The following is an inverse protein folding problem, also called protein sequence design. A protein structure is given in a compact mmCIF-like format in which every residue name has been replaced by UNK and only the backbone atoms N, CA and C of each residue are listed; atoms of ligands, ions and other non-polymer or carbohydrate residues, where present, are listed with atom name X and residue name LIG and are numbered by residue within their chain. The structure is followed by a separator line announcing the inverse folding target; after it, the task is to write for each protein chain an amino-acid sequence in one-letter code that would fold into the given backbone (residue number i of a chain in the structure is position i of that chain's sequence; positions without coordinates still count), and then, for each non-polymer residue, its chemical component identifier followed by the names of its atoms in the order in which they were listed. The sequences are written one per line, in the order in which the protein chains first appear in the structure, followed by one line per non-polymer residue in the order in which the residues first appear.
data_IF_582832154692
#
_entry.id   IF_582832154692
#
_cell.length_a   1.000
_cell.length_b   1.000
_cell.length_c   1.000
_cell.angle_alpha   90.00
_cell.angle_beta   90.00
_cell.angle_gamma   90.00
#
_symmetry.space_group_name_H-M   'P 1'
#
loop_
_entity.id
_entity.type
_entity.pdbx_description
1 polymer ?
#
# COMPACT_ATOMS: atom_id res chain seq x y z
N UNK A 1 -40.29 26.69 -19.65
CA UNK A 1 -39.70 26.61 -20.56
C UNK A 1 -39.53 27.49 -21.48
N UNK A 2 -38.89 28.09 -21.76
CA UNK A 2 -38.68 29.07 -22.68
C UNK A 2 -37.84 29.06 -24.01
N UNK A 3 -39.02 28.97 -24.91
CA UNK A 3 -38.22 28.11 -26.35
C UNK A 3 -37.47 29.16 -26.65
N UNK A 4 -36.04 28.17 -26.88
CA UNK A 4 -34.77 28.42 -27.48
C UNK A 4 -34.95 27.99 -28.79
N UNK A 5 -35.08 29.31 -29.90
CA UNK A 5 -35.06 29.43 -31.35
C UNK A 5 -33.57 29.05 -31.66
N UNK A 6 -33.19 28.12 -32.29
CA UNK A 6 -31.68 27.27 -32.46
C UNK A 6 -31.58 27.59 -34.14
N UNK A 7 -30.76 28.32 -35.01
CA UNK A 7 -30.28 28.45 -35.67
C UNK A 7 -28.87 28.05 -36.33
N UNK A 8 -28.94 27.16 -37.33
CA UNK A 8 -27.58 26.70 -37.85
C UNK A 8 -26.97 27.27 -39.40
N UNK A 9 -25.52 27.90 -38.81
CA UNK A 9 -25.38 28.02 -40.11
C UNK A 9 -24.06 27.32 -40.64
N UNK A 10 -24.74 26.86 -41.88
CA UNK A 10 -23.34 26.07 -42.60
C UNK A 10 -22.39 26.87 -43.72
N UNK A 11 -21.32 26.70 -43.75
CA UNK A 11 -20.40 27.48 -44.39
C UNK A 11 -19.47 26.72 -44.83
N UNK A 12 -18.19 26.97 -46.13
CA UNK A 12 -17.93 25.75 -46.67
C UNK A 12 -16.02 25.78 -46.29
N UNK A 13 -15.77 27.29 -45.48
CA UNK A 13 -14.41 26.65 -44.41
C UNK A 13 -14.11 27.05 -43.51
N UNK A 14 -13.80 26.67 -42.61
CA UNK A 14 -13.85 27.05 -41.34
C UNK A 14 -13.46 28.66 -40.57
N UNK A 15 -12.59 29.16 -41.75
CA UNK A 15 -12.01 30.59 -41.52
C UNK A 15 -13.79 31.48 -41.72
N UNK A 16 -14.69 31.13 -42.84
CA UNK A 16 -15.96 31.32 -43.02
C UNK A 16 -16.84 31.20 -41.65
N UNK A 17 -16.30 30.30 -40.24
CA UNK A 17 -17.37 30.39 -39.33
C UNK A 17 -17.27 31.42 -38.13
N UNK A 18 -15.48 31.64 -38.22
CA UNK A 18 -15.17 32.89 -37.42
C UNK A 18 -15.57 33.88 -38.39
N UNK A 19 -15.35 34.25 -39.42
CA UNK A 19 -16.38 35.77 -40.43
C UNK A 19 -18.03 35.62 -39.90
N UNK A 20 -18.64 34.56 -39.89
CA UNK A 20 -19.78 34.46 -40.05
C UNK A 20 -20.07 34.66 -38.36
N UNK A 21 -19.26 34.61 -37.42
CA UNK A 21 -19.53 34.77 -35.83
C UNK A 21 -19.21 35.96 -35.39
N UNK A 22 -18.25 36.72 -36.64
CA UNK A 22 -18.02 38.42 -36.15
C UNK A 22 -19.24 39.18 -36.79
N UNK A 23 -19.77 38.34 -38.26
CA UNK A 23 -21.42 39.34 -38.93
C UNK A 23 -22.12 39.37 -37.43
N UNK A 24 -22.39 37.76 -37.04
CA UNK A 24 -23.29 37.79 -35.84
C UNK A 24 -23.38 38.98 -35.09
N UNK A 25 -22.18 38.56 -34.30
CA UNK A 25 -21.96 39.32 -32.86
C UNK A 25 -21.75 40.78 -33.35
N UNK A 26 -21.71 41.16 -34.40
CA UNK A 26 -22.04 42.98 -34.66
C UNK A 26 -23.50 43.50 -35.05
N UNK A 27 -24.27 42.40 -35.59
CA UNK A 27 -26.04 42.54 -36.04
C UNK A 27 -26.35 42.44 -34.48
N UNK A 28 -25.98 41.51 -33.19
CA UNK A 28 -26.93 40.88 -32.46
C UNK A 28 -25.92 41.15 -31.27
N UNK A 29 -26.17 41.38 -29.86
CA UNK A 29 -25.45 41.70 -28.61
C UNK A 29 -25.10 39.68 -28.23
N UNK A 30 -23.95 39.80 -28.26
CA UNK A 30 -24.12 38.15 -27.72
C UNK A 30 -24.18 38.00 -26.33
N UNK A 31 -24.88 36.86 -25.74
CA UNK A 31 -24.71 36.58 -24.22
C UNK A 31 -23.49 36.27 -23.44
N UNK A 32 -22.95 37.13 -22.56
CA UNK A 32 -21.74 36.70 -21.94
C UNK A 32 -21.82 34.97 -21.30
N UNK A 33 -20.98 34.52 -21.30
CA UNK A 33 -20.39 33.09 -20.70
C UNK A 33 -21.51 31.85 -21.81
N UNK A 34 -21.65 32.33 -22.81
CA UNK A 34 -23.11 31.51 -23.66
C UNK A 34 -22.32 31.20 -24.63
N UNK A 35 -20.67 31.42 -25.43
CA UNK A 35 -19.90 31.61 -26.17
C UNK A 35 -19.11 29.89 -26.15
N UNK A 36 -19.09 29.45 -27.02
CA UNK A 36 -18.30 27.67 -26.82
C UNK A 36 -17.49 27.83 -28.34
N UNK A 37 -16.17 27.74 -28.61
CA UNK A 37 -16.17 27.41 -29.59
C UNK A 37 -15.06 26.33 -29.34
N UNK A 38 -16.14 25.33 -30.49
CA UNK A 38 -15.79 23.58 -30.19
C UNK A 38 -15.22 23.47 -31.77
N UNK A 39 -14.78 24.42 -32.37
CA UNK A 39 -13.69 23.95 -33.75
C UNK A 39 -12.19 24.23 -33.20
N UNK A 40 -12.19 25.69 -32.14
CA UNK A 40 -10.74 24.85 -31.75
C UNK A 40 -10.15 23.96 -30.37
N UNK A 41 -11.47 23.67 -30.23
CA UNK A 41 -11.46 22.63 -29.31
C UNK A 41 -12.89 21.78 -29.11
N UNK A 42 -12.52 20.57 -29.77
CA UNK A 42 -13.67 19.52 -30.52
C UNK A 42 -13.59 18.77 -29.56
N UNK A 43 -14.94 18.41 -28.74
CA UNK A 43 -15.41 17.57 -28.50
C UNK A 43 -15.03 15.97 -28.26
N UNK A 44 -15.25 15.04 -27.64
CA UNK A 44 -14.64 13.31 -27.34
C UNK A 44 -15.16 12.67 -28.76
N UNK A 45 -16.05 13.21 -29.39
CA UNK A 45 -16.87 12.52 -30.02
C UNK A 45 -16.86 13.04 -31.64
N UNK A 46 -15.68 13.92 -31.81
CA UNK A 46 -15.02 14.40 -32.81
C UNK A 46 -16.04 16.12 -33.21
N UNK A 47 -16.95 16.16 -32.40
CA UNK A 47 -17.97 17.16 -32.42
C UNK A 47 -17.46 18.67 -32.65
N UNK A 48 -17.42 19.30 -33.74
CA UNK A 48 -16.97 20.99 -34.23
C UNK A 48 -18.10 21.72 -34.52
N UNK A 49 -18.07 22.65 -34.04
CA UNK A 49 -18.83 23.85 -34.27
C UNK A 49 -18.54 25.15 -33.35
N UNK A 50 -18.84 26.16 -33.98
CA UNK A 50 -19.07 27.66 -32.88
C UNK A 50 -20.50 27.50 -32.34
N UNK A 51 -20.72 27.62 -30.95
CA UNK A 51 -21.85 28.35 -30.67
C UNK A 51 -21.82 29.13 -29.81
N UNK A 52 -23.09 29.97 -29.89
CA UNK A 52 -23.54 31.49 -29.45
C UNK A 52 -24.74 31.73 -29.17
N UNK A 53 -25.11 32.38 -28.10
CA UNK A 53 -26.54 32.66 -27.65
C UNK A 53 -25.84 34.37 -28.06
N UNK A 54 -26.99 34.66 -28.82
CA UNK A 54 -27.30 36.06 -29.22
C UNK A 54 -28.80 36.82 -28.68
N UNK A 55 -29.04 37.91 -28.30
CA UNK A 55 -30.49 38.72 -28.12
C UNK A 55 -31.14 39.02 -29.61
N UNK A 56 -31.55 38.51 -30.01
CA UNK A 56 -32.46 38.81 -31.04
C UNK A 56 -33.29 39.85 -31.18
N UNK A 57 -34.11 40.31 -32.16
CA UNK A 57 -35.31 41.24 -32.22
C UNK A 57 -36.50 40.92 -31.11
N UNK A 58 -37.13 41.82 -30.63
CA UNK A 58 -37.63 41.55 -29.51
C UNK A 58 -37.39 40.76 -28.15
N UNK A 59 -35.88 40.69 -28.14
CA UNK A 59 -34.90 40.70 -26.46
C UNK A 59 -34.76 39.00 -26.81
N UNK A 60 -35.21 38.40 -27.50
CA UNK A 60 -35.47 36.66 -28.03
C UNK A 60 -34.05 36.10 -27.60
N UNK A 61 -34.00 35.55 -26.94
CA UNK A 61 -32.05 34.64 -27.09
C UNK A 61 -32.46 33.29 -27.55
N UNK A 62 -31.49 33.97 -28.97
CA UNK A 62 -31.70 32.66 -30.22
C UNK A 62 -30.05 32.36 -30.07
N UNK A 63 -30.00 30.76 -29.90
CA UNK A 63 -28.81 30.19 -30.25
C UNK A 63 -28.23 29.92 -31.36
N UNK A 64 -27.07 30.18 -31.86
CA UNK A 64 -26.60 29.91 -33.19
C UNK A 64 -25.17 29.34 -33.37
N UNK A 65 -25.04 28.25 -34.41
CA UNK A 65 -24.87 27.21 -34.26
C UNK A 65 -23.93 27.68 -35.49
N UNK A 66 -22.69 27.72 -35.78
CA UNK A 66 -21.72 27.73 -36.86
C UNK A 66 -20.76 26.77 -37.24
N UNK A 67 -20.86 25.83 -38.50
CA UNK A 67 -19.91 25.00 -39.27
C UNK A 67 -19.35 24.87 -40.34
N UNK A 68 -19.06 23.93 -41.21
CA UNK A 68 -18.64 23.30 -42.24
C UNK A 68 -19.72 22.32 -42.62
N UNK A 69 -20.05 22.37 -43.55
CA UNK A 69 -20.33 21.17 -44.02
C UNK A 69 -19.96 20.01 -44.04
N UNK A 70 -18.77 19.39 -43.60
CA UNK A 70 -18.22 18.51 -43.31
C UNK A 70 -18.04 18.26 -41.29
N UNK A 71 -18.05 19.22 -40.83
CA UNK A 71 -18.96 19.15 -39.65
C UNK A 71 -19.67 18.85 -39.26
N UNK A 72 -20.93 19.01 -39.91
CA UNK A 72 -22.11 19.43 -40.11
C UNK A 72 -22.43 17.25 -39.88
N UNK A 73 -22.20 17.18 -41.32
CA UNK A 73 -22.08 15.43 -41.45
C UNK A 73 -21.08 14.67 -40.24
N UNK A 74 -20.20 15.18 -40.06
CA UNK A 74 -19.68 14.31 -38.79
C UNK A 74 -20.36 14.65 -37.32
N UNK A 75 -21.22 15.82 -37.22
CA UNK A 75 -22.10 15.83 -36.07
C UNK A 75 -23.92 15.54 -36.17
N UNK A 76 -23.87 14.80 -37.24
CA UNK A 76 -25.44 14.28 -37.80
C UNK A 76 -25.08 12.87 -37.73
N UNK A 77 -24.27 11.75 -38.38
CA UNK A 77 -24.12 11.10 -38.76
C UNK A 77 -22.54 10.48 -38.15
N UNK A 78 -22.11 10.66 -37.26
CA UNK A 78 -21.26 10.43 -36.72
C UNK A 78 -19.72 10.13 -37.30
N UNK A 79 -18.43 9.52 -36.87
CA UNK A 79 -17.29 9.52 -37.44
C UNK A 79 -17.80 7.96 -38.76
N UNK A 80 -18.44 7.32 -38.43
CA UNK A 80 -18.65 6.32 -39.75
C UNK A 80 -19.09 7.06 -41.06
N UNK A 81 -19.45 7.90 -41.10
CA UNK A 81 -19.60 8.92 -42.46
C UNK A 81 -18.37 9.15 -43.24
N UNK A 82 -17.20 9.22 -43.03
CA UNK A 82 -16.11 9.67 -43.54
C UNK A 82 -15.55 8.28 -44.77
N UNK A 83 -16.23 7.06 -44.09
CA UNK A 83 -15.91 5.80 -44.65
C UNK A 83 -16.15 5.63 -46.36
N UNK A 84 -17.50 6.33 -46.85
CA UNK A 84 -17.94 6.19 -47.90
C UNK A 84 -17.88 6.89 -48.95
N UNK A 85 -16.83 8.10 -49.22
CA UNK A 85 -16.50 9.02 -50.38
C UNK A 85 -15.07 8.81 -50.86
N UNK A 86 -14.73 8.71 -52.41
CA UNK A 86 -14.32 8.96 -52.91
C UNK A 86 -12.92 7.83 -53.26
N UNK A 87 -12.59 6.70 -53.94
CA UNK A 87 -11.63 6.06 -54.61
C UNK A 87 -10.93 4.88 -54.73
N UNK A 88 -11.47 3.89 -54.24
CA UNK A 88 -10.88 2.50 -55.07
C UNK A 88 -9.69 2.13 -54.07
N UNK A 89 -9.09 2.66 -53.31
CA UNK A 89 -7.92 1.30 -52.66
C UNK A 89 -8.56 1.16 -50.54
N UNK A 90 -8.28 0.27 -50.63
CA UNK A 90 -8.93 0.20 -48.77
C UNK A 90 -7.23 0.43 -48.33
N UNK A 91 -6.75 1.86 -47.94
CA UNK A 91 -5.73 2.37 -47.56
C UNK A 91 -6.58 3.42 -46.96
N UNK A 92 -5.35 3.66 -45.54
CA UNK A 92 -5.24 5.18 -45.24
C UNK A 92 -4.59 5.93 -46.21
N UNK A 93 -5.43 7.15 -46.57
CA UNK A 93 -4.52 8.13 -47.30
C UNK A 93 -3.32 8.86 -45.97
N UNK A 94 -2.51 9.03 -46.11
CA UNK A 94 -1.47 9.67 -45.03
C UNK A 94 -1.74 11.17 -45.59
N UNK A 95 -1.34 11.36 -46.85
CA UNK A 95 -1.32 12.38 -47.22
C UNK A 95 -2.09 13.88 -47.47
N UNK A 96 -3.08 13.43 -47.25
CA UNK A 96 -4.51 14.16 -46.98
C UNK A 96 -4.69 14.46 -45.69
N UNK A 97 -4.00 13.21 -44.66
CA UNK A 97 -4.27 13.72 -43.12
C UNK A 97 -3.44 14.70 -42.78
N UNK A 98 -2.12 14.66 -43.29
CA UNK A 98 -0.89 15.44 -43.02
C UNK A 98 -1.57 17.12 -43.26
N UNK A 99 -2.17 17.11 -44.31
CA UNK A 99 -2.03 18.80 -45.41
C UNK A 99 -3.42 18.88 -44.06
N UNK A 100 -4.04 18.49 -43.46
CA UNK A 100 -4.94 19.43 -43.05
C UNK A 100 -5.17 19.20 -41.55
N UNK A 101 -4.01 19.58 -40.30
CA UNK A 101 -4.14 20.04 -39.25
C UNK A 101 -3.87 19.25 -37.90
N UNK A 102 -3.98 17.58 -38.34
CA UNK A 102 -2.68 16.72 -37.68
C UNK A 102 -3.34 16.66 -36.26
N UNK A 103 -4.14 16.03 -35.90
CA UNK A 103 -4.26 15.15 -34.88
C UNK A 103 -5.53 13.77 -35.42
N UNK A 104 -4.99 12.94 -34.66
CA UNK A 104 -5.35 11.10 -35.22
C UNK A 104 -6.69 11.11 -34.59
N UNK A 105 -7.82 10.70 -35.31
CA UNK A 105 -9.43 10.59 -34.48
C UNK A 105 -9.28 9.28 -34.23
N UNK A 106 -8.26 8.24 -33.90
CA UNK A 106 -8.12 6.83 -32.93
C UNK A 106 -7.18 6.68 -31.89
N UNK A 107 -6.65 8.45 -31.50
CA UNK A 107 -6.15 8.65 -30.61
C UNK A 107 -6.80 8.13 -29.06
N UNK A 108 -8.02 8.21 -29.44
CA UNK A 108 -9.27 7.75 -27.96
C UNK A 108 -9.13 6.10 -28.51
N UNK A 109 -9.41 5.39 -29.28
CA UNK A 109 -9.30 4.27 -29.70
C UNK A 109 -7.81 3.50 -29.81
N UNK A 110 -6.95 4.37 -29.63
CA UNK A 110 -5.50 3.50 -29.38
C UNK A 110 -5.56 3.31 -27.71
N UNK A 111 -5.70 4.41 -27.36
CA UNK A 111 -5.95 4.39 -25.63
C UNK A 111 -6.56 3.48 -24.86
N UNK A 112 -7.92 3.23 -25.85
CA UNK A 112 -8.37 2.11 -25.33
C UNK A 112 -7.67 0.43 -25.74
N UNK A 113 -7.30 0.69 -26.51
CA UNK A 113 -6.42 -0.66 -27.44
C UNK A 113 -5.17 -0.89 -26.49
N UNK A 114 -4.35 0.30 -26.15
CA UNK A 114 -3.36 0.10 -25.16
C UNK A 114 -3.63 -0.57 -23.67
N UNK A 115 -4.78 -0.09 -23.43
CA UNK A 115 -5.62 -0.55 -22.08
C UNK A 115 -5.70 -2.53 -21.94
N UNK A 116 -6.23 -2.29 -23.81
CA UNK A 116 -6.52 -3.75 -23.45
C UNK A 116 -5.14 -4.95 -23.79
N UNK A 117 -4.20 -4.42 -24.12
CA UNK A 117 -2.58 -4.96 -24.56
C UNK A 117 -1.78 -5.30 -22.77
N UNK A 118 -2.31 -4.31 -22.26
CA UNK A 118 -1.30 -4.44 -20.64
C UNK A 118 -2.47 -4.60 -19.30
N UNK A 119 -3.69 -5.07 -19.55
CA UNK A 119 -4.41 -5.42 -18.45
C UNK A 119 -4.61 -6.92 -18.16
N UNK A 120 -4.16 -7.54 -16.96
CA UNK A 120 -4.12 -8.57 -16.90
C UNK A 120 -5.46 -8.69 -15.55
N UNK A 121 -6.47 -9.10 -15.72
CA UNK A 121 -7.28 -9.21 -14.53
C UNK A 121 -8.41 -8.79 -14.18
N UNK A 122 -9.44 -8.66 -14.36
CA UNK A 122 -10.42 -8.32 -13.42
C UNK A 122 -11.64 -7.16 -13.63
N UNK A 123 -13.33 -7.58 -13.11
CA UNK A 123 -14.09 -6.43 -13.21
C UNK A 123 -13.78 -5.43 -13.24
N UNK A 124 -12.85 -4.80 -12.89
CA UNK A 124 -12.34 -3.08 -12.53
C UNK A 124 -11.85 -2.72 -13.26
N UNK A 125 -11.98 -3.19 -14.79
CA UNK A 125 -11.62 -2.23 -16.45
C UNK A 125 -13.26 -1.93 -16.57
N UNK A 126 -14.00 -2.37 -16.49
CA UNK A 126 -15.50 -1.75 -16.78
C UNK A 126 -16.12 -0.49 -16.18
N UNK A 127 -15.66 -0.34 -14.66
CA UNK A 127 -15.95 0.53 -13.89
C UNK A 127 -15.20 1.88 -14.52
N UNK A 128 -13.94 1.48 -14.74
CA UNK A 128 -12.98 2.42 -15.20
C UNK A 128 -13.27 3.93 -16.51
N UNK A 129 -13.43 2.72 -17.44
CA UNK A 129 -13.58 3.23 -19.22
C UNK A 129 -15.21 3.74 -18.25
N UNK A 130 -16.49 3.42 -17.65
CA UNK A 130 -17.46 4.11 -17.31
C UNK A 130 -16.96 4.86 -16.75
N UNK A 131 -16.51 5.09 -16.01
CA UNK A 131 -16.10 6.92 -15.24
C UNK A 131 -15.78 8.00 -15.66
N UNK A 132 -14.68 7.54 -16.69
CA UNK A 132 -14.03 8.27 -17.89
C UNK A 132 -15.16 9.01 -19.33
N UNK A 133 -16.06 8.01 -19.49
CA UNK A 133 -17.19 8.65 -20.32
C UNK A 133 -18.52 9.45 -19.59
N UNK A 134 -18.25 9.31 -18.60
CA UNK A 134 -19.26 9.95 -18.08
C UNK A 134 -19.47 11.44 -17.06
N UNK A 135 -17.86 12.24 -17.14
CA UNK A 135 -17.62 13.08 -16.60
C UNK A 135 -17.30 14.52 -17.60
N UNK A 136 -17.62 15.50 -16.90
CA UNK A 136 -17.41 16.95 -17.62
C UNK A 136 -15.99 16.53 -17.34
N UNK A 137 -15.51 17.50 -18.67
CA UNK A 137 -14.12 17.54 -18.75
C UNK A 137 -13.46 18.70 -18.48
N UNK A 138 -11.93 18.71 -17.67
CA UNK A 138 -11.68 19.83 -17.55
C UNK A 138 -10.37 20.24 -18.21
N UNK A 139 -10.09 21.40 -18.23
CA UNK A 139 -9.07 21.78 -19.89
C UNK A 139 -7.36 22.45 -18.92
N UNK A 140 -6.50 21.79 -18.57
CA UNK A 140 -5.33 22.17 -17.77
C UNK A 140 -4.40 22.35 -18.33
N UNK A 141 -3.21 23.42 -18.61
CA UNK A 141 -2.30 23.52 -19.46
C UNK A 141 -0.84 23.17 -18.43
N UNK A 142 -0.10 22.39 -18.95
CA UNK A 142 1.66 22.34 -18.64
C UNK A 142 2.20 23.69 -18.67
N UNK A 143 3.18 24.20 -18.17
CA UNK A 143 3.98 25.45 -17.99
C UNK A 143 4.64 25.87 -19.96
N UNK A 144 4.66 24.44 -20.15
CA UNK A 144 5.07 24.91 -21.89
C UNK A 144 3.84 25.34 -22.64
N UNK A 145 2.71 25.20 -22.67
CA UNK A 145 1.78 25.09 -23.26
C UNK A 145 0.87 24.25 -23.83
N UNK A 146 1.44 22.63 -23.60
CA UNK A 146 0.73 21.74 -23.60
C UNK A 146 -0.55 21.43 -23.10
N UNK A 147 -1.89 21.40 -24.03
CA UNK A 147 -3.46 21.34 -23.26
C UNK A 147 -3.10 19.47 -22.64
N UNK A 148 -3.90 19.49 -21.73
CA UNK A 148 -4.16 17.91 -20.79
C UNK A 148 -5.54 18.06 -20.16
N UNK A 149 -6.38 16.90 -20.79
CA UNK A 149 -7.41 16.60 -20.47
C UNK A 149 -8.02 16.14 -19.18
N UNK A 150 -8.53 15.98 -18.41
CA UNK A 150 -8.66 15.58 -17.17
C UNK A 150 -10.27 15.76 -16.72
N UNK A 151 -10.79 14.37 -15.86
CA UNK A 151 -12.63 14.49 -15.45
C UNK A 151 -12.52 15.57 -14.21
N UNK A 152 -13.83 16.39 -14.51
CA UNK A 152 -14.12 17.35 -13.74
C UNK A 152 -13.66 17.18 -12.18
N UNK A 153 -12.81 17.74 -11.42
CA UNK A 153 -12.25 17.63 -10.02
C UNK A 153 -11.56 16.67 -10.07
N UNK A 154 -10.31 16.57 -11.21
CA UNK A 154 -9.42 16.02 -10.98
C UNK A 154 -8.17 16.85 -10.36
N UNK A 155 -7.57 16.12 -9.71
CA UNK A 155 -6.38 17.18 -8.80
C UNK A 155 -5.15 16.98 -9.24
N UNK A 156 -3.91 17.66 -8.68
CA UNK A 156 -2.89 17.62 -9.29
C UNK A 156 -1.87 16.24 -9.55
N UNK A 157 -2.32 15.02 -8.89
CA UNK A 157 -1.66 13.98 -8.66
C UNK A 157 -2.27 13.38 -10.45
N UNK A 158 -3.48 13.71 -10.55
CA UNK A 158 -3.60 12.94 -11.72
C UNK A 158 -3.38 13.84 -13.03
N UNK A 159 -3.33 15.09 -13.11
CA UNK A 159 -2.25 15.72 -13.84
C UNK A 159 -1.46 15.40 -14.09
N UNK A 160 -0.38 14.89 -13.31
CA UNK A 160 1.04 14.39 -12.72
C UNK A 160 1.16 13.49 -13.85
N UNK A 161 0.20 12.00 -13.23
CA UNK A 161 0.10 10.92 -13.88
C UNK A 161 -0.39 10.92 -15.30
N UNK A 162 -1.05 11.97 -15.56
CA UNK A 162 -1.44 12.13 -17.33
C UNK A 162 -0.78 12.55 -18.28
N UNK A 163 0.68 13.49 -17.59
CA UNK A 163 1.94 13.78 -18.43
C UNK A 163 2.73 12.28 -18.68
N UNK A 164 3.18 12.29 -17.40
CA UNK A 164 3.60 11.18 -17.58
C UNK A 164 4.09 9.97 -16.43
N UNK A 165 4.31 8.39 -16.01
CA UNK A 165 4.41 7.73 -14.95
C UNK A 165 5.66 8.45 -13.94
N UNK A 166 6.83 8.59 -14.31
CA UNK A 166 7.70 9.22 -13.50
C UNK A 166 7.54 10.37 -13.23
N UNK A 167 6.69 11.30 -13.74
CA UNK A 167 6.38 12.27 -13.36
C UNK A 167 5.41 12.45 -11.82
N UNK A 168 4.25 11.50 -12.29
CA UNK A 168 3.37 11.21 -11.09
C UNK A 168 3.95 10.54 -9.73
N UNK A 169 5.44 9.77 -9.95
CA UNK A 169 5.69 8.74 -8.98
C UNK A 169 7.05 9.88 -8.11
N UNK A 170 7.30 10.96 -8.71
CA UNK A 170 7.96 11.76 -7.85
C UNK A 170 7.47 12.46 -7.76
N UNK A 171 6.02 13.05 -7.78
CA UNK A 171 5.23 14.18 -7.25
C UNK A 171 5.34 14.38 -6.19
N UNK A 172 5.76 15.88 -5.44
CA UNK A 172 5.82 15.98 -4.11
C UNK A 172 4.87 17.44 -3.70
N UNK A 173 4.68 17.94 -4.96
CA UNK A 173 4.06 19.18 -4.69
C UNK A 173 3.70 19.77 -6.15
N UNK A 174 2.62 20.98 -6.00
CA UNK A 174 1.99 21.18 -7.01
C UNK A 174 2.06 22.91 -7.08
N UNK A 175 2.80 23.74 -8.10
CA UNK A 175 2.12 25.19 -8.12
C UNK A 175 0.81 25.21 -8.85
N UNK A 176 -0.15 25.90 -9.26
CA UNK A 176 -1.31 26.10 -9.75
C UNK A 176 -1.25 27.67 -10.37
N UNK A 177 -0.94 28.58 -11.66
CA UNK A 177 -0.53 29.33 -12.05
C UNK A 177 0.62 30.15 -11.34
N UNK A 178 1.73 29.33 -10.96
CA UNK A 178 2.81 30.08 -10.45
C UNK A 178 2.19 30.55 -8.81
N UNK A 179 1.41 29.94 -8.37
CA UNK A 179 1.39 29.89 -6.67
C UNK A 179 1.40 28.34 -6.05
N UNK A 180 2.07 28.24 -4.82
CA UNK A 180 1.91 26.62 -4.20
C UNK A 180 0.31 26.62 -4.33
N UNK A 181 0.01 25.69 -4.51
CA UNK A 181 -1.29 25.07 -3.73
C UNK A 181 -1.40 23.42 -2.96
N UNK A 182 -2.31 22.89 -2.10
CA UNK A 182 -2.20 22.13 -2.13
C UNK A 182 -2.72 21.01 -2.99
N UNK A 183 -1.94 19.43 -2.72
CA UNK A 183 -2.40 18.48 -3.58
C UNK A 183 -3.41 18.28 -4.13
N UNK A 184 -4.43 18.38 -2.78
CA UNK A 184 -5.72 17.75 -3.05
C UNK A 184 -6.44 19.37 -3.71
N UNK A 185 -5.92 19.94 -4.57
CA UNK A 185 -6.92 21.39 -5.40
C UNK A 185 -7.26 20.74 -6.59
N UNK A 186 -8.61 21.13 -6.52
CA UNK A 186 -9.50 20.27 -7.75
C UNK A 186 -9.22 21.21 -8.63
N UNK A 187 -8.53 21.07 -10.06
CA UNK A 187 -8.17 21.56 -11.31
C UNK A 187 -9.46 21.93 -11.69
N UNK A 188 -9.16 23.32 -12.41
CA UNK A 188 -10.15 24.09 -12.88
C UNK A 188 -9.59 24.51 -14.77
N UNK A 189 -10.84 24.80 -15.98
CA UNK A 189 -10.38 25.46 -17.04
C UNK A 189 -9.54 25.90 -16.96
N UNK A 190 -8.53 25.90 -18.19
CA UNK A 190 -7.58 27.23 -18.11
C UNK A 190 -6.18 27.04 -17.03
N UNK A 191 -6.40 26.04 -15.73
CA UNK A 191 -5.41 26.26 -15.05
C UNK A 191 -4.19 26.01 -15.32
N UNK A 192 -2.46 26.53 -15.15
CA UNK A 192 -1.30 26.45 -15.46
C UNK A 192 -0.65 25.42 -14.31
N UNK A 193 -0.28 24.15 -14.44
CA UNK A 193 -0.26 23.45 -13.30
C UNK A 193 1.20 23.19 -13.52
N UNK A 194 2.32 23.19 -12.87
CA UNK A 194 3.80 22.79 -12.22
C UNK A 194 3.45 21.74 -11.49
N UNK A 195 4.15 20.68 -11.68
CA UNK A 195 4.63 18.95 -10.79
C UNK A 195 5.91 19.70 -10.50
N UNK A 196 6.05 20.12 -8.79
CA UNK A 196 7.31 19.83 -8.24
C UNK A 196 7.61 18.59 -7.87
N UNK A 197 8.73 17.71 -8.55
CA UNK A 197 9.82 16.51 -8.32
C UNK A 197 10.56 16.40 -7.30
N UNK A 198 10.26 15.57 -6.11
CA UNK A 198 11.31 14.95 -5.68
C UNK A 198 12.39 13.71 -6.26
N UNK A 199 13.36 13.75 -5.14
CA UNK A 199 14.13 12.64 -5.57
C UNK A 199 14.17 11.01 -5.14
N UNK A 200 12.76 10.83 -4.63
CA UNK A 200 12.80 9.62 -4.03
C UNK A 200 11.54 9.04 -5.01
N UNK A 201 11.29 8.28 -5.41
CA UNK A 201 9.88 7.37 -5.61
C UNK A 201 9.47 6.91 -4.65
N UNK A 202 8.25 7.74 -4.09
CA UNK A 202 7.76 7.37 -2.78
C UNK A 202 5.94 7.41 -2.91
N UNK A 203 5.05 6.93 -2.87
CA UNK A 203 3.65 7.09 -3.46
C UNK A 203 3.20 7.63 -1.56
N UNK A 204 2.18 8.84 -1.62
CA UNK A 204 1.64 9.33 -0.69
C UNK A 204 0.71 8.64 0.11
N UNK A 205 0.80 8.36 1.45
CA UNK A 205 0.34 7.59 2.20
C UNK A 205 -1.56 7.81 1.84
N UNK A 206 -1.79 8.64 1.69
CA UNK A 206 -3.34 8.78 1.44
C UNK A 206 -3.46 8.95 -0.09
N UNK A 207 -2.68 8.40 -1.05
CA UNK A 207 -2.80 8.83 -2.24
C UNK A 207 -4.05 8.46 -3.18
N UNK A 208 -5.36 7.48 -2.48
CA UNK A 208 -6.65 7.52 -3.02
C UNK A 208 -7.16 8.89 -2.82
N UNK A 209 -7.10 9.77 -1.82
CA UNK A 209 -8.08 10.96 -1.51
C UNK A 209 -7.37 11.93 -2.90
N UNK A 210 -6.43 11.78 -3.41
CA UNK A 210 -5.04 12.82 -3.95
C UNK A 210 -5.78 12.25 -5.51
N UNK A 211 -6.38 11.46 -5.31
CA UNK A 211 -6.78 10.82 -7.51
C UNK A 211 -8.30 10.36 -7.91
N UNK A 212 -8.42 10.66 -8.73
CA UNK A 212 -9.78 10.70 -9.24
C UNK A 212 -9.64 9.56 -10.03
N UNK A 213 -8.82 9.77 -11.10
CA UNK A 213 -8.81 9.01 -12.22
C UNK A 213 -8.08 7.52 -12.29
N UNK A 214 -8.86 6.63 -12.80
CA UNK A 214 -8.23 4.98 -13.01
C UNK A 214 -6.99 4.88 -13.23
N UNK A 215 -6.25 5.78 -14.92
CA UNK A 215 -5.00 5.77 -14.68
C UNK A 215 -4.15 6.28 -13.83
N UNK A 216 -4.33 6.94 -12.85
CA UNK A 216 -3.57 7.51 -11.53
C UNK A 216 -3.40 6.61 -10.73
N UNK A 217 -4.90 6.10 -10.35
CA UNK A 217 -4.64 4.90 -9.48
C UNK A 217 -4.60 3.83 -9.86
N UNK A 218 -4.49 2.97 -10.93
CA UNK A 218 -3.76 1.86 -11.36
C UNK A 218 -1.74 1.91 -11.52
N UNK A 219 -1.49 3.24 -11.72
CA UNK A 219 -0.27 3.73 -11.83
C UNK A 219 0.58 3.41 -10.31
N UNK A 220 -0.33 4.53 -9.65
CA UNK A 220 0.21 3.78 -8.06
C UNK A 220 0.33 2.92 -7.39
N UNK A 221 -1.12 1.87 -7.50
CA UNK A 221 -1.11 0.46 -7.17
C UNK A 221 -0.01 -0.32 -7.89
N UNK A 222 0.52 0.51 -9.13
CA UNK A 222 1.78 -0.64 -9.63
C UNK A 222 2.96 -0.38 -8.79
N UNK A 223 3.27 1.09 -8.80
CA UNK A 223 4.30 1.87 -8.11
C UNK A 223 4.56 1.22 -6.50
N UNK A 224 3.53 0.99 -5.89
CA UNK A 224 3.27 0.43 -4.26
C UNK A 224 3.37 -1.09 -4.66
N UNK A 225 3.20 -1.51 -5.44
CA UNK A 225 3.49 -2.96 -5.77
C UNK A 225 4.98 -3.46 -5.57
N UNK A 226 5.33 -2.46 -7.00
CA UNK A 226 6.59 -2.89 -7.15
C UNK A 226 7.57 -2.66 -5.56
N UNK A 227 7.68 -1.53 -5.21
CA UNK A 227 8.21 -0.79 -3.77
C UNK A 227 8.41 -2.16 -2.70
N UNK A 228 7.36 -2.60 -2.66
CA UNK A 228 6.91 -3.85 -1.62
C UNK A 228 7.67 -5.34 -1.97
N UNK A 229 7.48 -5.39 -3.28
CA UNK A 229 8.55 -6.46 -4.27
C UNK A 229 9.45 -6.12 -3.74
N UNK A 230 10.62 -5.24 -3.95
CA UNK A 230 11.80 -5.13 -3.63
C UNK A 230 12.21 -5.51 -2.41
N UNK A 231 11.41 -4.79 -1.33
CA UNK A 231 11.51 -4.91 -0.02
C UNK A 231 11.32 -6.52 0.58
N UNK A 232 10.51 -7.16 -0.16
CA UNK A 232 10.15 -8.80 0.08
C UNK A 232 11.01 -9.32 -0.73
N UNK A 233 11.95 -9.35 -2.00
CA UNK A 233 12.71 -9.44 -2.01
C UNK A 233 13.94 -9.79 -1.62
N UNK A 234 14.16 -8.57 -1.12
CA UNK A 234 15.75 -8.18 0.07
C UNK A 234 15.24 -9.08 1.48
N UNK A 235 13.97 -9.11 2.18
CA UNK A 235 13.79 -9.48 3.45
C UNK A 235 14.24 -11.26 3.32
N UNK A 236 13.53 -11.62 1.85
CA UNK A 236 13.79 -12.90 1.71
C UNK A 236 14.87 -13.81 1.56
N UNK A 237 15.98 -12.91 0.55
CA UNK A 237 17.13 -13.14 0.57
C UNK A 237 17.94 -13.46 1.56
N UNK A 238 17.72 -12.26 2.69
CA UNK A 238 18.73 -11.97 3.78
C UNK A 238 17.59 -13.46 5.32
N UNK A 239 16.67 -13.72 5.04
CA UNK A 239 16.09 -14.76 6.04
C UNK A 239 16.68 -16.25 5.16
N UNK A 240 16.91 -16.39 4.44
CA UNK A 240 17.53 -17.44 3.30
C UNK A 240 18.83 -17.65 3.66
N UNK A 241 19.25 -16.58 3.86
CA UNK A 241 20.82 -16.34 3.37
C UNK A 241 21.73 -17.03 5.81
N UNK A 242 20.55 -15.88 5.78
CA UNK A 242 20.30 -16.50 7.62
C UNK A 242 20.39 -17.43 8.03
N UNK A 243 19.44 -18.53 7.32
CA UNK A 243 19.03 -19.89 7.64
C UNK A 243 20.75 -20.99 7.47
N UNK A 244 20.63 -20.37 6.31
CA UNK A 244 22.02 -21.02 5.28
C UNK A 244 23.41 -20.89 6.49
N UNK A 245 23.33 -20.22 6.64
CA UNK A 245 24.75 -19.43 7.39
C UNK A 245 24.25 -20.02 8.96
N UNK A 246 23.25 -20.08 9.57
CA UNK A 246 23.63 -21.00 11.02
C UNK A 246 23.41 -22.73 10.52
N UNK A 247 23.50 -23.27 9.59
CA UNK A 247 23.63 -24.44 9.19
C UNK A 247 25.25 -24.63 8.72
N UNK A 248 26.19 -23.68 8.70
CA UNK A 248 27.65 -23.91 8.29
C UNK A 248 27.76 -23.47 7.11
N UNK A 249 26.78 -23.24 6.25
CA UNK A 249 27.13 -23.20 4.84
C UNK A 249 27.23 -21.39 4.12
N UNK A 250 26.93 -21.22 2.98
CA UNK A 250 27.26 -20.10 2.55
C UNK A 250 25.99 -20.34 0.90
N UNK A 251 24.84 -19.11 0.76
CA UNK A 251 24.48 -19.37 -0.50
C UNK A 251 25.28 -19.19 -1.70
N UNK A 252 26.43 -18.16 -1.49
CA UNK A 252 26.75 -17.51 -2.66
C UNK A 252 28.08 -18.63 -3.54
N UNK A 253 28.09 -19.64 -2.81
CA UNK A 253 28.47 -20.63 -3.78
C UNK A 253 28.15 -22.09 -4.35
N UNK A 254 26.62 -21.61 -4.48
CA UNK A 254 25.47 -22.66 -4.41
C UNK A 254 24.81 -21.60 -5.71
N UNK A 255 24.35 -22.75 -6.89
CA UNK A 255 23.02 -22.87 -7.97
C UNK A 255 21.63 -22.75 -7.15
N UNK A 256 20.95 -22.12 -7.42
CA UNK A 256 19.49 -22.10 -6.77
C UNK A 256 18.80 -22.77 -8.10
N UNK A 257 18.95 -23.12 -9.50
CA UNK A 257 17.84 -23.59 -10.13
C UNK A 257 17.22 -25.16 -9.84
N UNK A 258 18.19 -26.22 -8.87
CA UNK A 258 17.46 -26.86 -8.40
C UNK A 258 16.39 -26.60 -7.66
N UNK A 259 16.19 -25.49 -6.80
CA UNK A 259 15.16 -25.22 -5.68
C UNK A 259 13.95 -24.52 -6.80
N UNK A 260 14.35 -24.01 -8.06
CA UNK A 260 13.41 -23.12 -8.95
C UNK A 260 12.34 -24.64 -9.20
N UNK A 261 13.23 -25.37 -10.39
CA UNK A 261 12.34 -26.88 -10.30
C UNK A 261 11.82 -27.29 -9.64
N UNK A 262 12.22 -27.77 -8.17
CA UNK A 262 11.53 -28.49 -7.03
C UNK A 262 10.50 -27.71 -6.84
N UNK A 263 10.38 -26.51 -6.82
CA UNK A 263 9.40 -25.96 -6.16
C UNK A 263 8.81 -25.20 -7.51
N UNK A 264 8.81 -25.15 -8.46
CA UNK A 264 7.84 -25.03 -9.78
C UNK A 264 7.57 -23.27 -9.65
N UNK A 265 8.80 -22.75 -9.10
CA UNK A 265 9.31 -21.14 -9.11
C UNK A 265 10.24 -20.84 -10.41
N UNK A 266 9.48 -19.57 -11.02
CA UNK A 266 10.60 -19.34 -12.19
C UNK A 266 11.72 -18.29 -11.95
N UNK A 267 12.07 -17.82 -11.54
CA UNK A 267 12.79 -17.28 -10.80
C UNK A 267 13.64 -17.00 -9.17
N UNK A 268 15.00 -16.74 -9.62
CA UNK A 268 15.55 -16.16 -8.26
C UNK A 268 14.54 -15.19 -7.53
N UNK A 269 14.47 -14.36 -8.02
CA UNK A 269 13.36 -13.00 -7.80
C UNK A 269 11.63 -13.79 -7.00
N UNK A 270 11.75 -14.66 -8.05
CA UNK A 270 10.11 -14.83 -7.45
C UNK A 270 10.28 -16.27 -6.18
N UNK A 271 11.29 -16.38 -5.96
CA UNK A 271 11.55 -17.61 -4.68
C UNK A 271 12.08 -16.39 -3.93
N UNK A 272 12.95 -15.60 -3.55
CA UNK A 272 12.87 -14.37 -2.66
C UNK A 272 11.82 -13.72 -2.38
N UNK A 273 11.25 -13.43 -3.07
CA UNK A 273 9.57 -12.95 -2.81
C UNK A 273 8.95 -13.65 -2.22
N UNK A 274 8.80 -15.05 -2.66
CA UNK A 274 8.00 -15.58 -1.97
C UNK A 274 8.15 -16.40 -0.33
N UNK A 275 9.37 -16.11 0.03
CA UNK A 275 10.17 -16.52 1.29
C UNK A 275 9.76 -15.00 2.14
N UNK A 276 10.04 -13.98 1.46
CA UNK A 276 9.90 -12.44 2.50
C UNK A 276 8.46 -13.06 2.45
N UNK A 277 7.33 -12.70 1.65
CA UNK A 277 6.53 -12.79 1.88
C UNK A 277 6.10 -14.21 2.77
N UNK A 278 6.80 -15.30 3.36
CA UNK A 278 6.54 -16.27 4.00
C UNK A 278 5.48 -17.48 3.88
N UNK A 279 5.76 -17.48 1.93
CA UNK A 279 5.12 -17.96 1.39
C UNK A 279 5.59 -19.77 1.01
N UNK A 280 6.89 -19.38 1.25
CA UNK A 280 7.70 -20.22 1.13
C UNK A 280 8.84 -20.79 2.05
N UNK A 281 9.15 -21.96 3.06
CA UNK A 281 9.75 -21.96 4.19
C UNK A 281 11.48 -21.78 3.82
N UNK A 282 12.22 -21.13 4.09
CA UNK A 282 14.05 -20.49 4.03
C UNK A 282 14.38 -22.01 4.26
N UNK A 283 13.64 -22.53 5.32
CA UNK A 283 14.25 -23.77 5.87
C UNK A 283 13.93 -25.56 4.65
N UNK A 284 13.08 -25.61 3.75
CA UNK A 284 12.46 -26.33 3.07
C UNK A 284 13.63 -26.17 1.48
N UNK A 285 13.86 -24.80 1.75
CA UNK A 285 14.79 -24.33 0.71
C UNK A 285 16.47 -25.23 0.79
N UNK A 286 16.77 -24.37 2.27
CA UNK A 286 17.97 -25.06 2.34
C UNK A 286 18.19 -26.65 2.33
N UNK A 287 17.28 -27.11 2.73
CA UNK A 287 17.36 -28.52 2.41
C UNK A 287 17.38 -29.09 1.52
N UNK A 288 16.62 -28.21 0.31
CA UNK A 288 16.83 -29.26 -1.02
C UNK A 288 17.95 -28.50 -1.78
N UNK A 289 19.06 -27.86 -1.08
CA UNK A 289 20.28 -26.86 -1.59
C UNK A 289 20.98 -28.04 -0.99
N UNK A 290 20.81 -28.20 -0.23
CA UNK A 290 21.87 -29.38 0.90
C UNK A 290 21.36 -30.42 1.56
N UNK A 291 21.04 -31.42 0.76
CA UNK A 291 20.13 -32.36 1.41
C UNK A 291 20.74 -32.99 2.41
N UNK A 292 21.98 -33.00 2.60
CA UNK A 292 22.69 -33.33 4.25
C UNK A 292 22.46 -32.68 5.14
N UNK A 293 21.75 -31.33 5.23
CA UNK A 293 20.72 -30.40 6.15
C UNK A 293 19.55 -31.19 6.40
N UNK A 294 18.93 -31.75 5.86
CA UNK A 294 17.60 -32.60 6.10
C UNK A 294 17.32 -33.01 7.44
N UNK A 295 16.42 -32.32 7.85
CA UNK A 295 16.09 -32.62 9.60
C UNK A 295 17.38 -32.12 10.19
N UNK A 296 18.14 -31.96 9.85
CA UNK A 296 19.66 -31.05 11.10
C UNK A 296 19.03 -29.78 11.18
N UNK A 297 18.24 -28.73 10.33
CA UNK A 297 17.77 -27.26 10.57
C UNK A 297 16.57 -27.83 10.92
N UNK A 298 16.14 -28.02 12.35
CA UNK A 298 14.63 -27.93 13.18
C UNK A 298 14.51 -26.54 12.88
N UNK A 299 12.79 -26.68 12.32
CA UNK A 299 12.35 -25.10 12.05
C UNK A 299 12.72 -24.95 13.84
N UNK A 300 12.56 -23.32 13.88
CA UNK A 300 12.06 -23.23 15.35
C UNK A 300 10.94 -23.36 15.46
N UNK A 301 10.41 -24.58 16.19
CA UNK A 301 9.14 -25.93 16.46
C UNK A 301 8.56 -24.29 16.67
N UNK A 302 7.40 -24.71 16.09
CA UNK A 302 5.88 -23.70 16.78
C UNK A 302 6.07 -24.32 18.26
N UNK A 303 7.03 -24.53 18.91
CA UNK A 303 7.20 -24.38 20.58
C UNK A 303 5.54 -24.01 20.90
N UNK A 304 5.03 -25.39 21.79
CA UNK A 304 3.50 -24.67 22.26
C UNK A 304 3.43 -23.45 23.25
N UNK A 305 3.16 -22.17 22.63
CA UNK A 305 3.46 -21.03 23.76
C UNK A 305 2.26 -22.04 25.03
N UNK A 306 3.14 -21.79 26.17
CA UNK A 306 2.11 -21.99 27.82
C UNK A 306 0.95 -21.06 27.87
N UNK A 307 -0.16 -21.16 27.19
CA UNK A 307 -1.20 -20.89 27.37
C UNK A 307 -2.26 -21.42 27.75
N UNK A 308 -3.58 -20.47 29.20
CA UNK A 308 -4.59 -21.30 29.68
C UNK A 308 -5.07 -22.12 29.34
N UNK A 309 -5.25 -22.21 27.98
CA UNK A 309 -6.03 -23.26 27.30
C UNK A 309 -5.02 -24.65 27.33
N UNK A 310 -3.81 -25.18 27.19
CA UNK A 310 -2.87 -25.91 27.50
C UNK A 310 -2.57 -26.27 28.58
N UNK A 311 -2.74 -25.95 29.87
CA UNK A 311 -1.64 -25.53 31.36
C UNK A 311 -1.81 -26.96 31.44
N UNK A 312 -2.90 -27.63 31.43
CA UNK A 312 -2.98 -29.26 32.21
C UNK A 312 -2.05 -29.89 31.83
N UNK A 313 -1.52 -29.52 29.77
CA UNK A 313 -0.26 -30.22 29.59
C UNK A 313 1.19 -30.24 30.25
N UNK A 314 1.44 -28.80 31.15
CA UNK A 314 2.46 -28.52 31.21
C UNK A 314 3.27 -28.61 32.68
N UNK A 315 1.91 -28.98 33.66
CA UNK A 315 1.75 -28.94 35.17
C UNK A 315 1.43 -29.95 35.23
N UNK A 316 1.86 -31.16 36.47
CA UNK A 316 1.87 -32.06 37.53
C UNK A 316 1.43 -32.19 39.05
N UNK A 317 1.14 -32.69 39.42
CA UNK A 317 0.70 -32.18 40.52
C UNK A 317 -0.89 -32.50 41.72
N UNK A 318 -0.79 -32.31 42.84
CA UNK A 318 -1.85 -32.16 44.04
C UNK A 318 -2.69 -31.18 42.93
N UNK A 319 -4.26 -31.57 43.67
CA UNK A 319 -5.38 -30.26 43.14
C UNK A 319 -5.83 -30.90 41.82
N UNK A 320 -5.13 -31.29 40.90
CA UNK A 320 -5.31 -31.46 39.44
C UNK A 320 -6.39 -32.43 39.57
N UNK A 321 -7.58 -32.49 39.56
CA UNK A 321 -9.14 -32.57 39.55
C UNK A 321 -9.40 -32.78 37.89
N UNK A 322 -10.11 -33.63 37.17
CA UNK A 322 -10.87 -33.61 36.10
C UNK A 322 -12.05 -32.51 36.34
N UNK A 323 -12.02 -31.35 35.64
CA UNK A 323 -12.71 -29.99 35.59
C UNK A 323 -12.35 -29.20 36.49
N UNK A 324 -11.08 -28.94 37.05
CA UNK A 324 -10.45 -27.64 37.35
C UNK A 324 -9.98 -26.72 36.05
N UNK A 325 -9.71 -25.17 36.35
CA UNK A 325 -9.55 -25.17 34.86
C UNK A 325 -7.97 -24.56 35.98
N UNK A 326 -7.30 -24.59 34.68
CA UNK A 326 -5.84 -24.45 35.07
C UNK A 326 -5.30 -22.65 34.71
N UNK A 327 -4.70 -21.98 35.27
CA UNK A 327 -4.39 -20.94 34.43
C UNK A 327 -2.59 -20.41 35.02
N UNK A 328 -2.08 -19.42 34.64
CA UNK A 328 -0.80 -19.23 34.79
C UNK A 328 -0.93 -17.85 35.37
N UNK A 329 0.20 -17.30 36.85
CA UNK A 329 0.09 -16.50 37.07
C UNK A 329 0.57 -14.90 36.07
N UNK A 330 -0.40 -14.09 36.13
CA UNK A 330 0.23 -12.98 35.32
C UNK A 330 0.80 -12.09 36.11
N UNK A 331 1.27 -12.13 37.41
CA UNK A 331 2.18 -11.31 38.30
C UNK A 331 3.70 -11.75 38.19
N UNK A 332 4.00 -13.16 37.90
CA UNK A 332 5.42 -13.97 38.01
C UNK A 332 5.55 -14.40 36.56
N UNK A 333 4.96 -15.03 35.96
CA UNK A 333 4.64 -15.20 34.32
C UNK A 333 5.76 -16.93 35.28
N UNK A 334 5.60 -17.80 35.45
CA UNK A 334 6.22 -19.11 35.48
C UNK A 334 6.78 -19.36 34.79
N UNK A 335 7.44 -20.34 34.28
CA UNK A 335 8.52 -20.63 33.53
C UNK A 335 9.13 -21.88 33.85
N UNK A 336 9.13 -23.04 32.87
CA UNK A 336 9.67 -24.54 33.49
C UNK A 336 11.39 -24.38 34.19
N UNK A 337 11.38 -24.64 34.60
CA UNK A 337 12.91 -24.68 35.36
C UNK A 337 12.55 -24.24 37.00
N UNK A 338 11.57 -22.87 36.89
CA UNK A 338 11.23 -21.84 38.26
C UNK A 338 10.81 -23.28 39.06
N UNK A 339 10.87 -23.21 40.90
CA UNK A 339 9.83 -23.99 41.17
C UNK A 339 8.49 -22.98 41.86
N UNK A 340 7.53 -24.04 41.62
CA UNK A 340 6.12 -23.24 41.25
C UNK A 340 5.40 -24.32 42.10
N UNK A 341 4.27 -23.42 42.55
CA UNK A 341 2.53 -23.79 43.53
C UNK A 341 1.59 -23.27 42.60
N UNK A 342 0.51 -24.26 43.45
CA UNK A 342 -0.51 -23.69 43.13
C UNK A 342 -1.66 -23.53 44.22
N UNK A 343 -2.24 -21.95 43.74
CA UNK A 343 -3.39 -21.64 44.59
C UNK A 343 -4.98 -21.56 44.12
N UNK A 344 -5.95 -22.45 44.67
CA UNK A 344 -7.12 -23.32 44.64
C UNK A 344 -7.83 -21.86 44.62
N UNK A 345 -9.13 -21.79 44.14
CA UNK A 345 -9.83 -20.37 43.92
C UNK A 345 -11.46 -21.08 43.42
N UNK A 346 -12.23 -20.49 44.61
CA UNK A 346 -13.15 -21.41 44.28
C UNK A 346 -14.33 -21.07 42.82
N UNK A 347 -13.85 -19.53 42.17
CA UNK A 347 -14.46 -19.26 41.19
C UNK A 347 -13.06 -19.62 40.26
N UNK A 348 -12.19 -19.62 40.30
CA UNK A 348 -10.49 -19.13 39.24
C UNK A 348 -10.26 -20.24 38.93
N UNK A 349 -10.41 -21.62 39.83
CA UNK A 349 -9.94 -22.71 39.39
C UNK A 349 -8.35 -22.80 40.64
N UNK A 350 -7.59 -23.64 39.17
CA UNK A 350 -5.87 -23.45 40.41
C UNK A 350 -5.10 -22.64 39.70
N UNK A 351 -4.37 -21.43 40.05
CA UNK A 351 -3.56 -20.58 39.70
C UNK A 351 -2.43 -21.00 39.85
N UNK A 352 -1.64 -20.81 39.09
CA UNK A 352 0.27 -21.62 39.06
C UNK A 352 1.07 -20.28 39.61
N UNK A 353 2.12 -20.56 40.43
CA UNK A 353 2.66 -18.98 40.87
C UNK A 353 4.20 -19.37 40.83
N UNK A 354 5.28 -18.71 41.45
CA UNK A 354 6.28 -19.14 41.49
C UNK A 354 6.79 -19.10 43.13
N UNK A 355 6.84 -19.58 43.26
CA UNK A 355 6.73 -20.09 44.78
C UNK A 355 7.76 -18.69 45.62
N UNK A 356 8.11 -17.86 45.26
CA UNK A 356 9.05 -16.45 45.48
C UNK A 356 7.89 -15.03 44.68
N UNK A 357 6.54 -15.68 44.52
CA UNK A 357 5.88 -14.31 44.09
C UNK A 357 5.04 -13.67 45.13
N UNK A 358 5.56 -12.38 44.59
CA UNK A 358 4.94 -11.28 46.47
C UNK A 358 3.30 -11.56 46.71
N UNK A 359 2.60 -11.87 45.64
CA UNK A 359 1.13 -12.15 46.02
C UNK A 359 1.05 -13.47 46.72
N UNK A 360 1.51 -13.96 46.92
CA UNK A 360 1.51 -15.24 47.78
C UNK A 360 1.62 -15.07 49.04
N UNK A 361 1.76 -14.13 49.65
CA UNK A 361 1.59 -13.55 50.96
C UNK A 361 0.15 -13.11 51.73
N UNK A 362 -0.71 -13.30 50.94
CA UNK A 362 -2.24 -13.14 50.79
C UNK A 362 -2.72 -14.27 51.17
N UNK A 363 -2.06 -15.38 50.90
CA UNK A 363 -2.49 -17.05 51.13
C UNK A 363 -1.80 -17.49 52.28
N UNK A 364 -0.76 -16.88 53.13
CA UNK A 364 0.04 -17.28 54.04
C UNK A 364 -0.46 -18.34 55.30
N UNK A 365 -2.15 -17.87 55.32
CA UNK A 365 -2.57 -17.81 56.25
C UNK A 365 -3.51 -19.07 56.25
N UNK A 366 -4.04 -19.76 55.06
CA UNK A 366 -4.59 -20.58 54.45
C UNK A 366 -4.06 -21.71 54.16
N UNK A 367 -3.75 -22.57 54.68
CA UNK A 367 -2.56 -23.77 54.53
C UNK A 367 -3.66 -24.43 53.37
N UNK A 368 -4.97 -24.52 53.11
CA UNK A 368 -6.06 -25.34 52.50
C UNK A 368 -5.79 -25.27 51.01
N UNK A 369 -5.82 -23.95 50.48
CA UNK A 369 -5.83 -23.55 49.24
C UNK A 369 -4.60 -24.25 48.53
N UNK A 370 -3.20 -24.19 48.90
CA UNK A 370 -2.02 -24.39 48.51
C UNK A 370 -1.74 -25.96 48.29
N UNK A 371 -1.48 -26.03 46.62
CA UNK A 371 -1.23 -27.20 46.12
C UNK A 371 0.07 -27.61 45.70
N UNK A 372 1.28 -28.38 45.37
CA UNK A 372 1.93 -28.73 45.18
C UNK A 372 2.19 -28.96 43.89
N UNK A 373 2.86 -28.42 42.84
CA UNK A 373 3.16 -28.35 41.71
C UNK A 373 4.47 -28.68 40.77
N UNK A 374 4.49 -28.87 39.83
CA UNK A 374 6.11 -29.67 39.30
C UNK A 374 5.41 -29.83 37.61
N UNK A 375 6.69 -29.05 37.02
CA UNK A 375 6.34 -28.93 35.71
C UNK A 375 6.78 -30.87 35.06
N UNK A 376 6.00 -30.26 34.00
CA UNK A 376 6.07 -31.78 33.15
C UNK A 376 6.87 -32.05 32.51
N UNK A 377 7.96 -33.17 31.78
CA UNK A 377 9.13 -33.29 30.81
C UNK A 377 8.68 -32.41 29.37
N UNK A 378 6.84 -32.79 29.14
CA UNK A 378 6.89 -31.83 27.67
C UNK A 378 6.58 -30.47 28.25
N UNK A 379 7.15 -29.65 29.13
CA UNK A 379 7.24 -28.11 29.37
C UNK A 379 8.98 -27.89 29.35
N UNK A 380 9.47 -29.24 30.20
CA UNK A 380 10.70 -28.95 29.72
C UNK A 380 11.50 -28.89 28.16
N UNK A 381 10.79 -29.53 27.54
CA UNK A 381 11.97 -30.19 26.59
C UNK A 381 10.63 -29.01 25.07
N UNK A 382 9.94 -28.55 25.22
CA UNK A 382 9.29 -28.45 24.16
C UNK A 382 8.41 -27.02 23.84
N UNK A 383 8.55 -26.56 25.48
CA UNK A 383 7.56 -24.82 25.56
C UNK A 383 8.35 -23.96 25.12
N UNK A 384 7.17 -22.68 25.00
CA UNK A 384 7.56 -21.15 25.07
C UNK A 384 7.31 -20.85 26.26
N UNK A 385 7.34 -20.39 26.89
CA UNK A 385 6.98 -19.40 28.26
C UNK A 385 7.54 -18.08 28.03
N UNK A 386 6.44 -17.15 28.29
CA UNK A 386 6.65 -15.43 28.02
C UNK A 386 7.25 -14.70 29.61
N UNK A 387 8.27 -14.18 29.25
CA UNK A 387 8.86 -13.89 30.55
C UNK A 387 8.59 -12.39 30.60
N UNK A 388 8.38 -11.41 31.81
CA UNK A 388 8.51 -10.01 32.18
C UNK A 388 9.98 -9.39 32.29
N UNK A 389 10.41 -8.66 31.01
CA UNK A 389 11.77 -7.79 31.94
C UNK A 389 11.69 -6.55 32.55
N UNK A 390 12.34 -6.10 33.26
CA UNK A 390 12.23 -4.59 33.33
C UNK A 390 13.47 -4.42 33.32
N UNK A 391 14.24 -3.06 32.44
CA UNK A 391 15.19 -2.94 32.77
C UNK A 391 15.65 -1.40 32.30
N UNK A 392 16.56 -0.76 33.38
CA UNK A 392 16.83 0.76 33.14
C UNK A 392 18.27 0.71 32.10
N UNK A 393 18.01 1.81 31.28
CA UNK A 393 18.96 1.84 30.32
C UNK A 393 19.23 3.74 30.09
N UNK A 394 20.41 3.53 29.51
CA UNK A 394 20.96 4.73 29.15
C UNK A 394 20.16 5.67 28.49
N UNK A 395 19.62 6.85 28.48
CA UNK A 395 19.01 7.46 27.08
C UNK A 395 20.05 7.97 26.40
N UNK A 396 20.29 7.46 24.88
CA UNK A 396 21.24 7.82 24.36
C UNK A 396 20.74 7.24 22.70
N UNK A 397 21.76 8.13 21.95
CA UNK A 397 20.95 7.21 20.27
C UNK A 397 21.71 5.92 20.71
N UNK A 398 20.72 5.45 19.99
CA UNK A 398 20.84 4.03 19.35
C UNK A 398 20.72 2.69 20.60
N UNK A 399 20.74 3.45 21.69
CA UNK A 399 20.72 2.15 22.97
C UNK A 399 20.03 1.12 23.32
N UNK A 400 18.51 1.50 22.53
CA UNK A 400 17.68 0.85 22.50
C UNK A 400 17.70 0.30 21.36
N UNK A 401 18.22 0.05 20.38
CA UNK A 401 19.09 -0.77 19.39
C UNK A 401 19.58 -1.60 19.90
N UNK A 402 20.63 -1.24 20.47
CA UNK A 402 22.08 -1.98 21.10
C UNK A 402 20.92 -3.17 22.09
N UNK A 403 20.20 -2.62 22.55
CA UNK A 403 19.40 -3.44 23.69
C UNK A 403 18.28 -4.54 23.12
N UNK A 404 17.19 -4.27 22.64
CA UNK A 404 17.00 -5.16 21.40
C UNK A 404 17.70 -6.39 20.41
N UNK A 405 18.70 -5.59 19.92
CA UNK A 405 19.54 -6.71 19.25
C UNK A 405 20.39 -7.87 20.37
N UNK A 406 20.92 -7.32 21.33
CA UNK A 406 20.93 -8.40 22.27
C UNK A 406 19.89 -9.57 22.74
N UNK A 407 18.75 -9.14 22.83
CA UNK A 407 17.96 -9.85 23.41
C UNK A 407 17.62 -10.71 22.18
N UNK A 408 17.81 -10.46 20.72
CA UNK A 408 17.50 -11.53 19.33
C UNK A 408 18.54 -12.30 19.64
N UNK A 409 19.68 -11.94 19.71
CA UNK A 409 21.43 -12.49 19.37
C UNK A 409 21.47 -13.36 20.62
N UNK A 410 20.62 -13.11 21.87
CA UNK A 410 20.65 -14.43 22.96
C UNK A 410 19.31 -15.36 22.76
N UNK A 411 18.88 -14.86 21.47
CA UNK A 411 17.60 -16.12 21.07
C UNK A 411 16.36 -15.81 21.65
N UNK A 412 16.57 -14.77 22.10
CA UNK A 412 14.67 -14.20 23.05
C UNK A 412 13.90 -13.34 21.90
N UNK A 413 12.59 -13.61 21.76
CA UNK A 413 11.46 -13.05 21.03
C UNK A 413 11.20 -12.24 21.60
N UNK A 414 10.82 -10.62 21.26
CA UNK A 414 10.58 -9.58 21.78
C UNK A 414 9.03 -9.84 21.18
N UNK A 415 7.71 -10.08 22.11
CA UNK A 415 6.45 -9.81 21.79
C UNK A 415 6.06 -8.29 22.09
N UNK A 416 6.80 -8.19 22.80
CA UNK A 416 5.70 -6.28 23.11
C UNK A 416 7.27 -5.65 24.06
N UNK A 417 7.15 -4.71 23.48
CA UNK A 417 8.01 -3.54 24.30
C UNK A 417 7.30 -2.42 24.95
N UNK A 418 7.46 -1.60 25.92
CA UNK A 418 6.92 -0.81 26.76
C UNK A 418 8.00 0.17 27.23
N UNK A 419 7.82 1.36 26.71
CA UNK A 419 8.86 2.64 27.93
C UNK A 419 8.07 2.66 28.96
N UNK A 420 8.29 2.93 30.09
CA UNK A 420 7.03 2.62 31.46
C UNK A 420 7.70 4.25 31.90
N UNK A 421 8.84 5.02 32.21
CA UNK A 421 9.35 6.06 32.52
C UNK A 421 10.61 6.81 31.70
N UNK A 422 10.48 7.85 31.34
CA UNK A 422 11.69 8.70 30.82
C UNK A 422 11.83 9.83 31.35
N UNK A 423 13.38 9.47 31.70
CA UNK A 423 14.27 10.81 32.26
C UNK A 423 15.36 11.36 31.44
N UNK A 424 15.86 12.57 31.86
CA UNK A 424 16.91 12.92 31.14
C UNK A 424 17.93 11.78 30.45
N UNK A 425 18.22 11.10 31.93
CA UNK A 425 19.64 10.59 31.84
C UNK A 425 19.10 8.95 30.74
N UNK A 426 18.05 8.50 31.59
CA UNK A 426 17.55 6.94 31.73
C UNK A 426 16.40 7.08 31.45
N UNK A 427 16.03 5.70 31.01
CA UNK A 427 14.53 5.29 30.15
C UNK A 427 14.48 3.73 30.99
N UNK A 428 13.13 3.75 31.40
CA UNK A 428 12.53 2.22 32.11
C UNK A 428 11.69 1.50 31.11
N UNK A 429 12.01 0.23 30.66
CA UNK A 429 11.60 -0.41 29.94
C UNK A 429 11.29 -1.84 30.55
N UNK A 430 10.01 -1.98 29.72
CA UNK A 430 9.46 -3.52 30.60
C UNK A 430 9.11 -4.42 28.94
N UNK A 431 10.14 -5.23 28.66
CA UNK A 431 9.62 -6.02 27.54
C UNK A 431 8.91 -7.43 28.09
N UNK A 432 8.29 -7.94 26.97
CA UNK A 432 7.61 -9.16 27.37
C UNK A 432 8.18 -10.10 26.42
N UNK A 433 9.25 -10.69 26.45
CA UNK A 433 9.94 -11.86 25.62
C UNK A 433 9.65 -13.37 25.70
N UNK A 434 9.47 -13.71 25.05
CA UNK A 434 9.86 -15.46 24.91
C UNK A 434 10.91 -16.38 25.02
N UNK A 435 10.80 -17.28 25.88
CA UNK A 435 11.75 -17.62 26.02
C UNK A 435 11.48 -19.40 26.31
N UNK A 436 12.57 -20.05 26.66
CA UNK A 436 12.43 -21.29 26.90
C UNK A 436 12.50 -22.20 27.59
N UNK A 437 13.06 -21.66 28.72
CA UNK A 437 12.78 -21.97 30.22
C UNK A 437 13.32 -20.74 31.17
N UNK A 438 13.44 -21.38 32.66
CA UNK A 438 14.10 -20.15 33.44
C UNK A 438 15.43 -19.55 33.29
N UNK A 439 16.40 -20.92 32.79
CA UNK A 439 17.64 -20.60 32.72
C UNK A 439 18.13 -19.66 31.25
N UNK A 440 17.18 -19.77 30.32
CA UNK A 440 17.25 -19.14 29.20
C UNK A 440 16.93 -17.52 29.35
N UNK A 441 15.74 -17.08 29.90
CA UNK A 441 15.71 -15.78 30.90
C UNK A 441 16.96 -15.46 31.89
N UNK A 442 17.55 -16.21 32.19
CA UNK A 442 18.58 -15.70 33.46
C UNK A 442 19.77 -15.62 31.90
N UNK A 443 20.24 -16.43 31.00
CA UNK A 443 20.96 -16.10 30.08
C UNK A 443 21.15 -14.64 28.79
N UNK A 444 19.32 -14.53 28.93
CA UNK A 444 19.32 -13.49 28.45
C UNK A 444 19.71 -11.93 29.53
N UNK A 445 19.12 -11.91 30.27
CA UNK A 445 19.18 -11.00 31.31
C UNK A 445 20.71 -10.59 31.64
N UNK A 446 21.36 -11.68 31.44
CA UNK A 446 23.17 -11.94 31.98
C UNK A 446 23.72 -11.11 30.85
N UNK A 447 23.15 -11.32 29.48
CA UNK A 447 23.57 -10.48 28.02
C UNK A 447 23.42 -9.35 27.86
N UNK A 448 22.14 -8.96 28.36
CA UNK A 448 21.79 -7.32 28.89
C UNK A 448 22.50 -6.53 30.00
N UNK A 449 22.88 -7.36 30.78
CA UNK A 449 24.12 -6.90 31.56
C UNK A 449 25.18 -6.53 31.01
N UNK A 450 25.99 -6.89 30.08
CA UNK A 450 27.09 -6.33 29.61
C UNK A 450 27.08 -5.06 28.80
N UNK A 451 25.94 -5.02 28.21
CA UNK A 451 26.13 -3.65 27.39
C UNK A 451 26.22 -2.78 29.03
N UNK A 452 27.42 -1.46 28.80
CA UNK A 452 27.00 -0.61 29.83
C UNK A 452 26.54 0.50 29.41
N UNK A 453 25.70 0.79 28.69
CA UNK A 453 24.28 1.85 28.98
C UNK A 453 23.14 0.79 29.66
N UNK A 454 23.57 -0.38 30.13
CA UNK A 454 21.98 -1.30 30.79
C UNK A 454 22.56 -0.96 32.43
N UNK A 455 21.95 0.12 32.61
CA UNK A 455 22.36 0.04 34.42
C UNK A 455 21.47 -1.04 35.45
N UNK A 456 19.99 -1.55 34.94
CA UNK A 456 19.39 -3.15 35.52
C UNK A 456 19.00 -3.31 34.83
N UNK A 457 18.50 -4.92 35.32
CA UNK A 457 17.71 -5.46 34.13
C UNK A 457 17.49 -6.57 35.39
N UNK A 458 16.04 -6.82 35.63
CA UNK A 458 15.43 -8.44 36.21
C UNK A 458 14.31 -8.22 35.61
N UNK A 459 14.07 -10.05 36.53
CA UNK A 459 12.92 -10.40 35.65
C UNK A 459 11.70 -10.08 36.91
N UNK A 460 10.53 -9.35 36.50
CA UNK A 460 9.44 -9.31 37.23
C UNK A 460 8.35 -10.30 37.86
N UNK A 461 8.93 -10.29 39.30
CA UNK A 461 8.27 -12.05 39.70
C UNK A 461 6.82 -11.20 40.84
N UNK A 462 6.05 -10.13 40.49
CA UNK A 462 4.72 -9.98 41.11
C UNK A 462 4.82 -9.38 42.20
#
# INVERSE_FOLDING_TARGET
LSDIYGFRVIVPFEDDCYRALGVIHRAWPMVPERFKDFISTPKSNNYRSLHTTVVGPGGLRIEMQIRTELMDRIAEDGVAAHWAYKNHSYGLDTEAMAAEGGRDPLQNLRHLVQVIEHGEGGEDWVEHAKLEMYLDQVFVFTPKGRLITLPRGGMALDFAYAVHTNVGDTAVGVKINGELKPMRTALQNGDVVEIIRGTKREAPADWRSLTVTGRARSAIRRHIRGAEREEFLRLGRATLEQTITKAGKSIDDVSLKPVLEVLAVATEADLFEAIGRGRISPIKVAEILFPSLAGKIKPAQQRKSIQDGRARLFVRGGGLTPGVSIHFGQCCTPLPGDRIVGILSPNKGLTVHTIDCEKLVEYADDDSVWQDLQWTPQAEQGAIGLVKLRATVKNGIGVLGQVTTLIGEAGGNIRNLNLTHRQEDFFDLSFDVEVQDAKHATMIMAALRTNPSVDTVERVKG
#
